data_IF_790241127936
#
_entry.id   IF_790241127936
#
_cell.length_a   1.000
_cell.length_b   1.000
_cell.length_c   1.000
_cell.angle_alpha   90.00
_cell.angle_beta   90.00
_cell.angle_gamma   90.00
#
_symmetry.space_group_name_H-M   'P 1'
#
loop_
_entity.id
_entity.type
_entity.pdbx_description
1 polymer ?
#
# COMPACT_ATOMS: atom_id res chain seq x y z
N UNK A 1 16.53 4.13 3.74
CA UNK A 1 14.59 3.35 3.91
C UNK A 1 13.77 4.67 3.11
N UNK A 2 13.33 3.93 2.31
CA UNK A 2 12.27 4.68 1.33
C UNK A 2 10.57 4.31 2.14
N UNK A 3 9.85 5.22 1.46
CA UNK A 3 8.66 5.12 1.62
C UNK A 3 7.87 5.34 0.68
N UNK A 4 6.97 4.93 0.16
CA UNK A 4 5.80 4.70 -0.16
C UNK A 4 4.66 4.70 0.03
N UNK A 5 3.88 6.26 -0.70
CA UNK A 5 2.69 6.47 0.06
C UNK A 5 1.40 6.48 -1.03
N UNK A 6 0.77 5.67 -0.89
CA UNK A 6 -0.42 5.32 -1.39
C UNK A 6 -1.66 5.71 -1.05
N UNK A 7 -2.46 6.38 -1.75
CA UNK A 7 -3.80 7.25 -1.05
C UNK A 7 -5.16 6.69 -2.27
N UNK A 8 -5.86 6.26 -1.77
CA UNK A 8 -7.24 5.80 -2.28
C UNK A 8 -8.15 6.15 -1.72
N UNK A 9 -9.30 6.57 -2.95
CA UNK A 9 -10.82 6.81 -2.47
C UNK A 9 -11.75 5.73 -2.64
N UNK A 10 -12.81 5.36 -1.94
CA UNK A 10 -13.59 4.23 -1.68
C UNK A 10 -14.59 4.72 -0.95
N UNK A 11 -15.68 3.98 -1.42
CA UNK A 11 -17.09 3.87 -0.54
C UNK A 11 -16.41 3.59 0.92
N UNK A 12 -17.05 4.69 1.60
CA UNK A 12 -16.51 4.78 2.69
C UNK A 12 -17.48 2.94 3.47
N UNK A 13 -18.36 2.22 2.86
CA UNK A 13 -19.18 1.33 3.43
C UNK A 13 -18.27 -0.16 3.08
N UNK A 14 -17.07 0.35 1.81
CA UNK A 14 -16.21 -0.73 1.76
C UNK A 14 -15.06 -0.55 2.62
N UNK A 15 -14.34 0.52 2.98
CA UNK A 15 -13.31 0.80 4.08
C UNK A 15 -13.07 -0.50 4.66
N UNK A 16 -13.43 -1.11 5.23
CA UNK A 16 -13.04 -2.07 6.14
C UNK A 16 -12.48 -3.47 5.73
N UNK A 17 -13.55 -3.83 4.36
CA UNK A 17 -13.58 -4.89 3.23
C UNK A 17 -12.13 -4.60 2.82
N UNK A 18 -12.09 -3.37 2.31
CA UNK A 18 -10.41 -3.25 1.24
C UNK A 18 -9.26 -3.81 2.20
N UNK A 19 -9.60 -3.19 3.11
CA UNK A 19 -8.29 -2.74 4.72
C UNK A 19 -7.94 -4.47 4.64
N UNK A 20 -9.03 -4.92 5.00
CA UNK A 20 -8.93 -6.81 5.31
C UNK A 20 -8.61 -7.60 3.89
N UNK A 21 -8.76 -7.18 2.57
CA UNK A 21 -8.53 -7.95 1.42
C UNK A 21 -6.75 -7.36 1.07
N UNK A 22 -6.49 -5.93 1.07
CA UNK A 22 -5.76 -5.43 1.14
C UNK A 22 -4.21 -5.96 2.33
N UNK A 23 -4.86 -6.40 3.34
CA UNK A 23 -3.83 -7.48 4.35
C UNK A 23 -3.45 -8.94 3.34
N UNK A 24 -4.55 -9.39 3.24
CA UNK A 24 -5.19 -10.95 2.65
C UNK A 24 -3.90 -11.03 1.49
N UNK A 25 -4.04 -10.20 0.30
CA UNK A 25 -3.89 -10.07 -0.82
C UNK A 25 -2.15 -9.42 -1.21
N UNK A 26 -2.46 -7.95 -0.92
CA UNK A 26 -1.03 -7.30 -1.48
C UNK A 26 -0.12 -7.39 -0.17
N UNK A 27 -0.87 -7.08 0.95
CA UNK A 27 0.56 -6.72 2.12
C UNK A 27 1.35 -8.40 2.32
N UNK A 28 0.48 -9.16 2.18
CA UNK A 28 1.14 -10.68 1.62
C UNK A 28 1.91 -11.15 1.00
N UNK A 29 1.50 -10.28 -0.28
CA UNK A 29 2.44 -10.91 -1.75
C UNK A 29 3.22 -9.95 -1.52
N UNK A 30 3.91 -8.09 -0.76
CA UNK A 30 4.28 -7.89 -0.60
C UNK A 30 5.71 -8.49 0.38
N UNK A 31 4.94 -8.71 1.49
CA UNK A 31 6.07 -9.41 2.84
C UNK A 31 7.16 -10.21 2.15
N UNK A 32 6.92 -10.75 0.96
CA UNK A 32 7.27 -12.36 0.55
C UNK A 32 9.18 -11.13 -0.51
N UNK A 33 9.00 -10.23 -0.83
CA UNK A 33 10.15 -9.30 -1.19
C UNK A 33 11.28 -9.01 -0.80
N UNK A 34 12.45 -9.48 -0.74
CA UNK A 34 13.58 -8.76 0.02
C UNK A 34 13.43 -7.14 0.43
N UNK A 35 13.66 -6.81 1.38
CA UNK A 35 13.50 -5.26 1.89
C UNK A 35 12.07 -4.80 2.14
N UNK A 36 11.03 -5.34 1.76
CA UNK A 36 9.72 -4.61 2.99
C UNK A 36 9.72 -4.92 4.05
N UNK A 37 9.65 -3.71 4.60
CA UNK A 37 10.19 -3.21 6.07
C UNK A 37 8.82 -3.45 6.52
N UNK A 38 7.51 -3.17 6.17
CA UNK A 38 6.32 -3.52 6.67
C UNK A 38 5.46 -2.43 5.85
N UNK A 39 4.20 -2.51 6.08
CA UNK A 39 3.15 -1.65 5.54
C UNK A 39 1.99 -1.08 7.08
N UNK A 40 1.92 0.37 6.63
CA UNK A 40 0.73 0.95 7.69
C UNK A 40 -0.30 1.78 7.21
N UNK A 41 -1.62 1.26 7.95
CA UNK A 41 -2.79 1.81 7.12
C UNK A 41 -3.49 3.16 7.79
N UNK A 42 -3.21 4.63 6.88
CA UNK A 42 -3.43 5.06 7.72
C UNK A 42 -5.05 5.71 7.28
N UNK A 43 -5.97 6.22 8.21
CA UNK A 43 -7.49 6.45 8.38
C UNK A 43 -7.66 7.77 8.38
N UNK A 44 -7.85 8.74 7.21
CA UNK A 44 -8.18 9.59 7.56
C UNK A 44 -9.68 10.24 8.57
N UNK A 45 -9.95 11.01 9.73
CA UNK A 45 -10.68 11.01 10.68
C UNK A 45 -11.48 11.99 10.25
N UNK A 46 -11.14 13.10 9.07
CA UNK A 46 -12.15 14.05 8.96
C UNK A 46 -12.79 13.44 7.05
N UNK A 47 -12.31 12.06 6.51
CA UNK A 47 -13.04 11.71 5.39
C UNK A 47 -12.86 10.30 5.33
N UNK A 48 -14.14 9.82 5.02
CA UNK A 48 -14.42 8.08 5.14
C UNK A 48 -14.06 7.59 4.51
N UNK A 49 -14.06 8.23 3.33
CA UNK A 49 -13.94 7.61 2.04
C UNK A 49 -12.17 7.28 1.71
N UNK A 50 -11.38 7.67 2.00
CA UNK A 50 -9.81 8.14 2.09
C UNK A 50 -8.96 6.80 3.06
N UNK A 51 -8.46 6.13 2.41
CA UNK A 51 -7.27 5.25 2.82
C UNK A 51 -6.00 5.50 2.56
N UNK A 52 -4.63 5.63 3.63
CA UNK A 52 -3.01 6.24 2.89
C UNK A 52 -2.73 4.82 3.14
N UNK A 53 -2.60 4.06 2.22
CA UNK A 53 -1.16 2.69 3.15
C UNK A 53 0.27 3.62 3.24
N UNK A 54 1.04 3.57 3.59
CA UNK A 54 2.56 3.46 3.77
C UNK A 54 3.27 2.47 4.03
N UNK A 55 4.29 2.25 2.77
CA UNK A 55 4.87 0.86 2.60
C UNK A 55 6.28 1.39 3.14
N UNK A 56 6.72 0.69 3.81
CA UNK A 56 8.58 0.83 4.07
C UNK A 56 9.06 0.02 3.25
N UNK A 57 10.22 0.48 2.48
CA UNK A 57 11.09 -0.57 2.06
C UNK A 57 12.34 -0.21 2.57
N UNK A 58 13.57 -1.06 2.62
CA UNK A 58 14.79 -0.89 3.23
C UNK A 58 15.53 -0.12 2.08
N UNK A 59 15.50 -0.46 0.86
CA UNK A 59 16.24 0.68 -0.35
C UNK A 59 15.40 0.95 -1.71
N UNK A 60 15.48 1.94 -2.62
CA UNK A 60 14.44 1.97 -3.32
C UNK A 60 14.67 0.97 -4.58
N UNK A 61 16.13 0.32 -4.80
CA UNK A 61 16.67 -1.13 -5.59
C UNK A 61 15.35 -1.95 -5.48
N UNK A 62 15.42 -2.65 -4.34
CA UNK A 62 14.91 -4.01 -3.38
C UNK A 62 12.99 -3.17 -3.83
N UNK A 63 12.29 -2.32 -3.73
CA UNK A 63 11.21 -1.81 -4.01
C UNK A 63 11.32 -2.20 -5.70
N UNK A 64 12.16 -1.20 -6.52
CA UNK A 64 11.79 -1.64 -8.28
C UNK A 64 12.26 -2.59 -8.43
N UNK A 65 12.85 -3.77 -7.72
CA UNK A 65 13.17 -5.23 -8.27
C UNK A 65 11.87 -5.99 -8.69
N UNK A 66 10.76 -5.70 -7.83
CA UNK A 66 9.52 -6.63 -8.33
C UNK A 66 9.31 -6.41 -9.13
N UNK A 67 9.24 -7.78 -9.84
CA UNK A 67 8.53 -8.02 -11.46
C UNK A 67 7.25 -7.42 -11.47
N UNK A 68 7.01 -6.64 -12.73
CA UNK A 68 6.03 -6.02 -13.22
C UNK A 68 4.31 -6.95 -13.30
N UNK A 69 4.98 -8.33 -13.90
CA UNK A 69 3.90 -9.34 -14.04
C UNK A 69 3.76 -10.03 -12.72
N UNK A 70 3.97 -9.67 -11.29
CA UNK A 70 4.18 -10.23 -10.39
C UNK A 70 2.96 -9.50 -9.67
N UNK A 71 3.35 -7.97 -9.67
CA UNK A 71 2.64 -6.99 -9.33
C UNK A 71 0.90 -7.06 -9.64
N UNK A 72 0.79 -7.16 -11.45
CA UNK A 72 -0.26 -6.99 -12.23
C UNK A 72 -1.00 -8.80 -11.85
N UNK A 73 -0.91 -10.13 -11.68
CA UNK A 73 -0.68 -11.28 -10.76
C UNK A 73 -1.53 -11.03 -9.86
N UNK A 74 -0.78 -10.00 -8.75
CA UNK A 74 -1.25 -9.62 -6.98
C UNK A 74 -3.01 -8.48 -7.70
N UNK A 75 -2.79 -7.42 -8.60
CA UNK A 75 -3.55 -6.72 -9.15
C UNK A 75 -5.08 -7.68 -9.58
N UNK A 76 -4.97 -8.30 -9.98
CA UNK A 76 -5.81 -8.91 -10.71
C UNK A 76 -7.02 -10.12 -9.58
N UNK A 77 -5.60 -10.13 -8.37
CA UNK A 77 -6.81 -11.36 -7.79
C UNK A 77 -7.38 -9.99 -6.36
N UNK A 78 -6.51 -8.94 -6.77
CA UNK A 78 -7.56 -8.27 -5.60
C UNK A 78 -8.39 -7.44 -6.04
N UNK A 79 -8.59 -7.57 -7.95
CA UNK A 79 -9.39 -6.55 -8.25
C UNK A 79 -10.81 -7.61 -8.41
N UNK A 80 -10.39 -8.83 -8.81
CA UNK A 80 -11.30 -10.25 -8.34
C UNK A 80 -11.92 -10.09 -7.13
N UNK A 81 -11.53 -9.71 -6.61
CA UNK A 81 -12.26 -9.74 -5.06
C UNK A 81 -12.48 -8.59 -4.43
N UNK A 82 -12.31 -7.72 -4.81
CA UNK A 82 -13.36 -6.36 -4.52
C UNK A 82 -14.19 -5.24 -5.65
N UNK A 83 -14.15 -6.11 -6.28
CA UNK A 83 -14.55 -5.49 -7.91
C UNK A 83 -13.61 -3.81 -7.85
N UNK A 84 -14.05 -2.95 -9.33
CA UNK A 84 -13.41 -1.87 -9.70
C UNK A 84 -13.94 -1.00 -8.60
N UNK A 85 -13.83 -1.47 -7.42
CA UNK A 85 -14.62 0.02 -6.13
C UNK A 85 -13.55 0.72 -5.96
N UNK A 86 -12.51 0.98 -6.31
CA UNK A 86 -11.42 2.02 -5.38
C UNK A 86 -10.79 2.82 -6.17
N UNK A 87 -10.49 3.92 -5.98
CA UNK A 87 -9.45 4.70 -7.20
C UNK A 87 -8.27 5.26 -6.55
N UNK A 88 -7.04 4.77 -6.85
CA UNK A 88 -5.87 5.62 -6.34
C UNK A 88 -5.54 7.24 -6.80
N UNK A 89 -5.70 7.95 -5.86
CA UNK A 89 -6.30 9.60 -6.34
C UNK A 89 -4.40 9.70 -5.98
N UNK A 90 -3.22 9.14 -5.48
CA UNK A 90 -2.35 9.53 -5.08
C UNK A 90 -1.44 8.65 -5.10
N UNK A 91 0.25 8.84 -5.79
CA UNK A 91 1.02 7.98 -4.90
C UNK A 91 2.50 8.86 -4.96
N UNK A 92 2.94 8.88 -4.14
CA UNK A 92 4.63 9.28 -3.85
C UNK A 92 5.50 8.50 -3.34
N UNK A 93 6.82 8.97 -3.95
CA UNK A 93 8.15 8.04 -2.80
C UNK A 93 8.56 9.39 -2.07
N UNK A 94 8.91 9.11 -1.17
CA UNK A 94 9.86 9.46 -0.17
C UNK A 94 10.82 8.86 0.48
N UNK A 95 11.98 9.76 0.88
CA UNK A 95 13.38 9.25 1.76
C UNK A 95 13.05 9.54 3.21
N UNK A 96 13.28 8.31 4.12
CA UNK A 96 13.48 9.15 5.47
C UNK A 96 14.97 9.66 5.59
N UNK A 97 14.85 10.26 6.23
CA UNK A 97 15.96 11.22 6.85
C UNK A 97 15.40 10.98 8.35
N UNK A 98 16.09 10.15 9.08
CA UNK A 98 16.25 10.35 10.64
C UNK A 98 16.70 11.16 11.72
N UNK A 99 16.40 12.04 12.83
CA UNK A 99 16.75 12.96 13.09
C UNK A 99 17.15 12.18 14.71
N UNK A 100 18.17 12.48 15.43
CA UNK A 100 18.56 11.74 17.03
C UNK A 100 17.14 12.58 17.73
N UNK A 101 16.17 12.22 18.62
CA UNK A 101 15.95 12.24 19.10
C UNK A 101 16.66 12.74 20.46
N UNK A 102 16.96 13.91 21.41
CA UNK A 102 17.72 14.49 22.28
C UNK A 102 16.79 13.77 23.44
#
# INVERSE_FOLDING_TARGET
MVIELLKFKIAAEMRETYIQKDAEIWTTALAKYPGFLGKEVWINPNDPTEIIFVIRWATREHWQAIPPEELEAVEQKFAAALGDTYDLVESAEYQLRKFPYA
#
